data_IF_344343792169
#
_entry.id   IF_344343792169
#
_cell.length_a   1.000
_cell.length_b   1.000
_cell.length_c   1.000
_cell.angle_alpha   90.00
_cell.angle_beta   90.00
_cell.angle_gamma   90.00
#
_symmetry.space_group_name_H-M   'P 1'
#
loop_
_entity.id
_entity.type
_entity.pdbx_description
1 polymer ?
#
# COMPACT_ATOMS: atom_id res chain seq x y z
N UNK A 1 -82.61 -27.24 -42.19
CA UNK A 1 -81.74 -26.46 -43.27
C UNK A 1 -81.08 -25.71 -41.84
N UNK A 2 -80.25 -26.28 -41.52
CA UNK A 2 -78.70 -26.56 -41.56
C UNK A 2 -77.80 -25.50 -41.90
N UNK A 3 -76.80 -25.71 -41.12
CA UNK A 3 -75.42 -24.25 -40.79
C UNK A 3 -75.09 -24.80 -39.90
N UNK A 4 -74.08 -25.75 -40.23
CA UNK A 4 -72.71 -26.32 -39.32
C UNK A 4 -71.68 -25.34 -39.74
N UNK A 5 -71.00 -24.71 -38.34
CA UNK A 5 -69.41 -23.70 -38.66
C UNK A 5 -68.45 -24.59 -37.46
N UNK A 6 -67.81 -25.52 -37.46
CA UNK A 6 -66.98 -25.76 -37.08
C UNK A 6 -66.31 -24.73 -35.90
N UNK A 7 -65.92 -25.47 -34.67
CA UNK A 7 -64.65 -24.90 -33.63
C UNK A 7 -63.53 -25.60 -34.15
N UNK A 8 -62.82 -24.48 -34.66
CA UNK A 8 -61.31 -24.55 -35.10
C UNK A 8 -60.74 -25.34 -33.70
N UNK A 9 -60.01 -26.63 -34.05
CA UNK A 9 -59.09 -26.90 -33.11
C UNK A 9 -57.72 -26.52 -32.80
N UNK A 10 -57.37 -25.51 -32.25
CA UNK A 10 -56.24 -24.83 -32.19
C UNK A 10 -54.88 -25.79 -31.71
N UNK A 11 -54.36 -26.47 -31.96
CA UNK A 11 -53.30 -27.29 -31.49
C UNK A 11 -51.98 -26.37 -30.97
N UNK A 12 -52.15 -26.09 -29.50
CA UNK A 12 -50.83 -25.46 -29.16
C UNK A 12 -49.95 -26.24 -28.92
N UNK A 13 -48.43 -25.65 -30.01
CA UNK A 13 -47.31 -26.67 -30.01
C UNK A 13 -46.74 -25.92 -28.75
N UNK A 14 -46.68 -27.17 -27.69
CA UNK A 14 -45.89 -26.46 -26.60
C UNK A 14 -44.74 -27.10 -26.85
N UNK A 15 -43.72 -26.11 -27.38
CA UNK A 15 -42.12 -25.88 -27.18
C UNK A 15 -41.32 -26.22 -26.11
N UNK A 16 -41.06 -27.93 -25.51
CA UNK A 16 -40.82 -27.54 -24.54
C UNK A 16 -39.05 -27.42 -24.50
N UNK A 17 -38.77 -26.17 -23.87
CA UNK A 17 -37.40 -25.89 -24.13
C UNK A 17 -36.41 -26.93 -23.69
N UNK A 18 -35.30 -27.72 -23.92
CA UNK A 18 -34.64 -28.66 -23.44
C UNK A 18 -33.56 -27.70 -23.21
N UNK A 19 -32.88 -27.24 -21.88
CA UNK A 19 -32.08 -26.98 -21.27
C UNK A 19 -30.40 -27.73 -22.05
N UNK A 20 -30.07 -27.14 -22.89
CA UNK A 20 -28.88 -27.54 -23.50
C UNK A 20 -27.83 -27.98 -22.51
N UNK A 21 -26.72 -28.97 -22.51
CA UNK A 21 -25.27 -28.96 -21.76
C UNK A 21 -25.31 -27.86 -21.64
N UNK A 22 -25.23 -27.33 -20.39
CA UNK A 22 -24.23 -26.71 -20.10
C UNK A 22 -23.12 -26.88 -20.59
N UNK A 23 -22.09 -26.37 -21.62
CA UNK A 23 -20.82 -26.08 -21.97
C UNK A 23 -19.97 -25.00 -20.92
N UNK A 24 -20.21 -25.01 -19.57
CA UNK A 24 -19.81 -24.10 -18.35
C UNK A 24 -18.43 -25.27 -18.28
N UNK A 25 -17.49 -25.30 -18.65
CA UNK A 25 -15.91 -25.73 -18.30
C UNK A 25 -16.12 -25.12 -17.45
N UNK A 26 -15.95 -26.62 -16.37
CA UNK A 26 -15.26 -26.14 -14.86
C UNK A 26 -13.91 -25.51 -15.15
N UNK A 27 -13.76 -24.41 -14.98
CA UNK A 27 -12.93 -23.34 -14.15
C UNK A 27 -12.14 -24.39 -13.36
N UNK A 28 -10.96 -24.74 -14.49
CA UNK A 28 -9.62 -25.65 -13.76
C UNK A 28 -9.13 -24.72 -12.18
N UNK A 29 -9.61 -25.51 -11.39
CA UNK A 29 -9.13 -24.83 -10.36
C UNK A 29 -7.54 -25.29 -10.30
N UNK A 30 -7.10 -24.46 -10.44
CA UNK A 30 -5.93 -23.74 -10.45
C UNK A 30 -5.11 -23.84 -9.29
N UNK A 31 -4.60 -25.06 -8.93
CA UNK A 31 -3.93 -25.47 -7.49
C UNK A 31 -3.05 -24.35 -7.10
N UNK A 32 -3.43 -23.82 -6.03
CA UNK A 32 -2.63 -22.75 -5.61
C UNK A 32 -1.81 -22.60 -4.61
N UNK A 33 -1.77 -24.63 -4.20
CA UNK A 33 -0.81 -24.32 -3.16
C UNK A 33 0.91 -24.33 -4.09
N UNK A 34 1.67 -23.41 -2.52
CA UNK A 34 2.98 -23.06 -2.80
C UNK A 34 3.62 -24.04 -3.32
N UNK A 35 4.55 -24.68 -4.59
CA UNK A 35 5.84 -25.69 -4.44
C UNK A 35 6.55 -25.79 -3.57
N UNK A 36 7.09 -24.86 -2.51
CA UNK A 36 7.87 -24.49 -1.77
C UNK A 36 7.73 -23.64 -0.74
N UNK A 37 7.28 -24.23 1.01
CA UNK A 37 7.39 -23.39 1.63
C UNK A 37 8.29 -23.38 2.94
N UNK A 38 8.65 -22.47 3.07
CA UNK A 38 9.89 -22.25 3.79
C UNK A 38 9.52 -21.41 5.14
N UNK A 39 9.36 -22.47 6.11
CA UNK A 39 8.99 -21.03 7.69
C UNK A 39 10.22 -20.63 8.16
N UNK A 40 9.59 -19.53 9.12
CA UNK A 40 10.31 -18.22 9.65
C UNK A 40 11.73 -18.94 9.93
N UNK A 41 11.53 -20.16 10.86
CA UNK A 41 12.60 -20.34 11.36
C UNK A 41 13.82 -21.31 10.50
N UNK A 42 13.52 -21.38 9.50
CA UNK A 42 14.45 -22.01 8.50
C UNK A 42 15.05 -20.81 7.58
N UNK A 43 14.55 -19.25 7.61
CA UNK A 43 15.43 -18.40 6.88
C UNK A 43 16.73 -18.15 8.05
N UNK A 44 17.62 -19.08 8.34
CA UNK A 44 18.86 -18.82 8.69
C UNK A 44 19.85 -18.20 8.15
N UNK A 45 19.89 -17.03 8.55
CA UNK A 45 21.20 -16.24 7.63
C UNK A 45 20.73 -15.11 6.45
N UNK A 46 19.55 -15.02 6.93
CA UNK A 46 18.58 -13.66 6.14
C UNK A 46 19.22 -12.57 7.14
N UNK A 47 19.63 -11.35 6.49
CA UNK A 47 19.87 -10.20 6.72
C UNK A 47 18.36 -9.78 7.13
N UNK A 48 18.43 -8.69 8.05
CA UNK A 48 17.58 -8.10 8.84
C UNK A 48 17.55 -6.55 9.56
N UNK A 49 16.82 -6.03 9.13
CA UNK A 49 17.11 -4.36 9.36
C UNK A 49 15.35 -4.18 10.40
N UNK A 50 16.33 -3.71 11.92
CA UNK A 50 15.36 -3.10 12.85
C UNK A 50 15.23 -2.10 13.76
N UNK A 51 14.69 -0.79 13.10
CA UNK A 51 15.24 0.42 14.03
C UNK A 51 14.56 0.72 15.10
N UNK A 52 14.34 1.94 15.30
CA UNK A 52 13.39 2.38 16.38
C UNK A 52 11.84 2.56 16.01
N UNK A 53 11.97 2.88 14.37
CA UNK A 53 10.54 3.19 14.08
C UNK A 53 9.56 1.64 13.89
N UNK A 54 8.16 2.15 13.32
CA UNK A 54 7.49 0.97 13.04
C UNK A 54 6.84 0.94 11.80
N UNK A 55 6.22 0.34 11.59
CA UNK A 55 5.53 -0.05 9.69
C UNK A 55 6.49 0.71 8.86
N UNK A 56 7.15 -0.07 8.47
CA UNK A 56 8.35 0.33 7.34
C UNK A 56 7.40 -0.01 5.98
N UNK A 57 6.56 0.56 5.48
CA UNK A 57 6.08 0.78 4.31
C UNK A 57 6.08 1.17 2.90
N UNK A 58 7.30 1.93 2.94
CA UNK A 58 7.68 2.70 2.16
C UNK A 58 9.07 2.19 1.12
N UNK A 59 9.24 1.94 0.30
CA UNK A 59 10.68 1.70 -0.38
C UNK A 59 11.29 1.90 -1.49
N UNK A 60 12.33 2.72 -1.52
CA UNK A 60 12.83 2.89 -2.62
C UNK A 60 14.03 2.64 -3.04
N UNK A 61 14.54 1.76 -4.30
CA UNK A 61 15.70 1.40 -4.12
C UNK A 61 16.88 2.19 -5.30
N UNK A 62 18.01 3.08 -4.85
CA UNK A 62 18.43 3.30 -5.55
C UNK A 62 19.96 2.83 -5.87
N UNK A 63 19.79 1.71 -7.15
CA UNK A 63 20.78 0.89 -7.50
C UNK A 63 22.17 1.19 -7.58
N UNK A 64 22.42 2.60 -8.41
CA UNK A 64 23.48 3.03 -8.65
C UNK A 64 24.38 3.72 -7.48
N UNK A 65 23.85 4.02 -6.56
CA UNK A 65 24.58 3.59 -5.13
C UNK A 65 24.57 2.91 -4.40
N UNK A 66 24.00 1.88 -4.45
CA UNK A 66 23.49 0.59 -3.64
C UNK A 66 22.78 1.13 -2.55
N UNK A 67 21.95 2.04 -2.10
CA UNK A 67 21.34 2.19 -0.75
C UNK A 67 19.67 1.60 -0.95
N UNK A 68 19.20 1.24 0.11
CA UNK A 68 17.90 1.42 0.28
C UNK A 68 16.93 1.98 0.94
N UNK A 69 16.23 3.54 0.65
CA UNK A 69 15.71 3.93 1.18
C UNK A 69 14.03 3.75 2.11
N UNK A 70 14.39 4.07 2.89
CA UNK A 70 12.43 3.31 3.51
C UNK A 70 12.21 4.00 4.55
N UNK A 71 10.61 4.36 4.25
CA UNK A 71 9.70 5.53 5.03
C UNK A 71 8.80 4.91 5.49
N UNK A 72 9.00 4.89 7.25
CA UNK A 72 8.10 4.38 8.28
C UNK A 72 7.37 5.41 9.00
N UNK A 73 7.28 5.05 9.77
CA UNK A 73 6.23 5.80 10.77
C UNK A 73 7.27 6.50 11.66
N UNK A 74 6.77 8.03 11.87
CA UNK A 74 7.93 8.58 12.64
C UNK A 74 9.42 8.77 12.04
N UNK A 75 9.98 8.09 10.49
CA UNK A 75 11.05 8.18 9.96
C UNK A 75 11.23 8.16 8.86
N UNK A 76 12.46 8.20 8.54
CA UNK A 76 12.97 7.67 6.86
C UNK A 76 14.39 7.07 7.48
N UNK A 77 15.37 6.20 6.97
CA UNK A 77 16.55 4.95 7.23
C UNK A 77 16.85 4.95 5.71
N UNK A 78 17.63 5.33 5.34
CA UNK A 78 18.68 4.65 4.51
C UNK A 78 19.88 3.94 4.65
N UNK A 79 19.65 2.69 4.31
CA UNK A 79 20.38 0.98 4.31
C UNK A 79 20.98 1.26 3.47
N UNK A 80 22.35 0.26 3.49
CA UNK A 80 22.87 -0.76 2.43
C UNK A 80 22.24 -1.39 1.50
N UNK A 81 22.04 -1.38 0.58
CA UNK A 81 21.36 -2.47 -0.29
C UNK A 81 22.26 -3.75 -0.81
N UNK A 82 23.05 -3.77 0.15
CA UNK A 82 24.38 -4.91 -0.90
C UNK A 82 23.78 -5.65 1.01
N UNK A 83 23.66 -5.11 1.87
CA UNK A 83 23.52 -5.72 3.76
C UNK A 83 22.76 -4.74 4.32
N UNK A 84 21.34 -4.87 4.37
CA UNK A 84 20.40 -4.16 5.20
C UNK A 84 20.56 -4.41 6.78
N UNK A 85 21.44 -5.20 7.03
CA UNK A 85 21.18 -5.55 8.68
C UNK A 85 23.01 -4.71 9.22
N UNK A 86 23.33 -4.24 8.05
CA UNK A 86 25.28 -3.92 8.63
C UNK A 86 25.27 -2.81 9.28
N UNK A 87 23.96 -2.26 9.86
CA UNK A 87 24.06 -1.21 11.24
C UNK A 87 24.65 -0.03 11.05
N UNK A 88 25.26 0.35 10.13
CA UNK A 88 25.95 1.67 9.03
C UNK A 88 24.86 2.72 8.81
N UNK A 89 23.31 2.58 9.20
CA UNK A 89 22.15 3.23 8.46
C UNK A 89 22.23 4.41 8.96
N UNK A 90 21.26 5.43 8.50
CA UNK A 90 21.33 6.69 8.33
C UNK A 90 19.74 6.93 8.78
N UNK A 91 19.34 7.85 9.63
CA UNK A 91 18.11 8.24 10.37
C UNK A 91 17.92 9.46 10.15
N UNK A 92 16.62 9.91 9.62
CA UNK A 92 15.80 10.92 10.02
C UNK A 92 14.61 10.63 10.67
N UNK A 93 14.79 11.05 12.18
CA UNK A 93 13.38 11.48 12.61
C UNK A 93 12.47 12.60 11.96
N UNK A 94 11.29 12.05 11.39
CA UNK A 94 10.25 13.34 10.83
C UNK A 94 9.16 12.68 11.07
N UNK A 95 8.62 12.93 12.93
CA UNK A 95 7.43 12.85 13.68
C UNK A 95 6.58 14.10 13.73
N UNK A 96 5.26 13.74 14.09
CA UNK A 96 3.97 14.59 14.28
C UNK A 96 4.32 15.69 15.23
N UNK A 97 4.39 16.68 15.76
CA UNK A 97 4.68 17.63 16.82
C UNK A 97 3.63 17.37 17.74
N UNK A 98 3.70 17.55 19.00
CA UNK A 98 3.08 16.81 19.89
C UNK A 98 1.83 17.10 19.88
N UNK A 99 1.44 18.77 19.36
CA UNK A 99 0.71 19.44 19.71
C UNK A 99 -0.23 19.01 18.10
N UNK A 100 0.62 18.82 17.39
CA UNK A 100 -0.87 18.22 16.24
C UNK A 100 -1.01 16.56 16.65
N UNK A 101 -0.25 15.96 17.08
CA UNK A 101 -0.96 14.77 17.69
C UNK A 101 -1.86 14.67 18.55
N UNK A 102 -2.15 15.37 19.54
CA UNK A 102 -2.89 16.10 20.42
C UNK A 102 -4.47 16.72 19.66
N UNK A 103 -4.07 17.61 18.87
CA UNK A 103 -5.26 18.14 17.90
C UNK A 103 -5.80 16.95 17.01
N UNK A 104 -5.03 16.02 16.46
CA UNK A 104 -4.93 15.03 15.97
C UNK A 104 -7.05 14.03 16.92
N UNK A 105 -6.15 13.71 18.26
CA UNK A 105 -6.67 12.88 18.62
C UNK A 105 -7.85 13.70 19.05
N UNK A 106 -7.84 14.60 19.62
CA UNK A 106 -9.38 15.82 19.37
C UNK A 106 -10.06 15.54 18.56
N UNK A 107 -10.00 15.30 17.50
CA UNK A 107 -10.63 14.86 16.21
C UNK A 107 -11.53 13.79 16.40
N UNK A 108 -11.11 13.14 17.61
CA UNK A 108 -11.67 11.53 17.36
C UNK A 108 -10.68 10.07 16.59
N UNK A 109 -9.60 10.68 16.36
CA UNK A 109 -8.35 9.96 15.64
C UNK A 109 -7.87 9.05 16.51
N UNK A 110 -7.27 7.94 16.18
CA UNK A 110 -6.40 7.10 17.87
C UNK A 110 -4.91 7.17 17.63
N UNK A 111 -5.04 8.30 19.10
CA UNK A 111 -3.57 8.62 19.58
C UNK A 111 -2.26 7.22 19.48
N UNK A 112 -2.64 6.33 19.64
CA UNK A 112 -1.79 4.93 19.54
C UNK A 112 -0.94 4.84 17.79
N UNK A 113 -2.13 4.43 16.98
CA UNK A 113 -1.80 4.30 15.73
C UNK A 113 -1.93 5.27 14.31
N UNK A 114 -3.06 6.16 14.66
CA UNK A 114 -3.08 6.78 13.33
C UNK A 114 -2.53 8.36 13.51
N UNK A 115 -2.22 9.10 14.72
CA UNK A 115 -2.44 9.96 15.19
C UNK A 115 -0.44 10.65 14.88
N UNK A 116 0.20 10.04 13.98
CA UNK A 116 1.94 9.99 13.71
C UNK A 116 1.92 10.35 12.54
N UNK A 117 3.11 10.80 11.44
CA UNK A 117 3.55 11.14 10.69
C UNK A 117 3.65 9.38 9.90
N UNK A 118 2.96 8.89 9.20
CA UNK A 118 3.00 7.75 8.52
C UNK A 118 4.15 8.03 6.84
N UNK A 119 4.99 7.62 6.74
CA UNK A 119 5.71 7.93 5.39
C UNK A 119 5.14 7.22 4.53
N UNK A 120 4.35 7.77 3.42
CA UNK A 120 3.63 7.52 1.83
C UNK A 120 3.87 7.15 0.83
N UNK A 121 4.90 8.76 0.41
CA UNK A 121 5.34 8.46 -0.61
C UNK A 121 6.88 9.17 -0.02
N UNK A 122 7.97 8.68 -1.26
CA UNK A 122 9.31 8.51 -1.38
C UNK A 122 9.66 8.10 -2.56
N UNK A 123 10.26 9.15 -3.32
CA UNK A 123 10.89 8.90 -4.70
C UNK A 123 11.95 10.10 -4.58
N UNK A 124 13.09 9.53 -5.73
CA UNK A 124 14.25 10.80 -6.33
C UNK A 124 13.56 12.05 -6.87
N UNK A 125 13.55 13.38 -6.39
CA UNK A 125 13.26 14.32 -7.15
C UNK A 125 13.69 15.08 -7.98
N UNK A 126 15.49 14.95 -7.93
CA UNK A 126 16.42 14.97 -8.48
C UNK A 126 18.09 14.47 -8.42
N UNK A 127 19.01 14.95 -8.87
CA UNK A 127 20.23 14.85 -8.60
C UNK A 127 21.05 14.48 -7.42
N UNK A 128 20.71 15.44 -6.72
CA UNK A 128 20.50 15.82 -5.09
C UNK A 128 19.43 15.64 -3.97
N UNK A 129 18.60 15.45 -4.64
CA UNK A 129 16.99 15.43 -3.80
C UNK A 129 16.35 14.04 -3.38
N UNK A 130 15.50 14.08 -2.73
CA UNK A 130 14.41 13.36 -2.54
C UNK A 130 13.32 13.66 -2.03
N UNK A 131 11.96 13.56 -2.96
CA UNK A 131 11.20 14.03 -2.55
C UNK A 131 10.14 12.92 -1.87
N UNK A 132 10.01 13.60 -0.06
CA UNK A 132 9.23 12.42 0.73
C UNK A 132 7.83 13.21 1.19
N UNK A 133 6.93 12.47 1.05
CA UNK A 133 5.47 12.99 1.92
C UNK A 133 5.05 11.93 2.98
N UNK A 134 4.15 12.24 4.01
CA UNK A 134 3.78 11.57 4.88
C UNK A 134 2.70 12.23 5.56
N UNK A 135 1.57 11.66 5.97
CA UNK A 135 0.40 11.92 6.70
C UNK A 135 0.66 12.78 7.61
N UNK A 136 1.26 12.97 8.64
CA UNK A 136 2.11 14.35 9.89
C UNK A 136 0.62 14.31 10.70
N UNK A 137 0.07 13.02 11.25
CA UNK A 137 -1.22 13.28 12.04
C UNK A 137 -2.29 14.36 11.15
N UNK A 138 -3.00 13.82 10.10
CA UNK A 138 -4.14 14.07 9.22
C UNK A 138 -3.69 15.11 9.25
N UNK A 139 -2.48 15.76 9.08
CA UNK A 139 -1.90 17.51 7.92
C UNK A 139 -0.93 16.85 7.05
N UNK A 140 -1.04 16.45 5.97
CA UNK A 140 0.04 15.92 5.26
C UNK A 140 0.80 17.07 4.52
N UNK A 141 1.96 16.08 4.74
CA UNK A 141 3.28 17.33 4.70
C UNK A 141 4.28 16.46 3.57
N UNK A 142 4.93 17.50 2.97
CA UNK A 142 5.98 16.94 1.59
C UNK A 142 7.20 17.76 2.27
N UNK A 143 8.42 17.42 1.90
CA UNK A 143 10.10 17.47 1.74
C UNK A 143 10.87 17.35 0.57
N UNK A 144 11.80 17.90 0.40
CA UNK A 144 13.13 17.76 -0.48
C UNK A 144 13.84 17.46 0.46
N UNK A 145 14.24 16.52 0.20
CA UNK A 145 15.36 15.74 1.72
C UNK A 145 16.52 15.88 0.88
N UNK A 146 17.76 16.23 1.27
CA UNK A 146 19.56 16.25 0.90
C UNK A 146 19.19 15.02 0.67
N UNK A 147 20.28 14.20 -0.29
CA UNK A 147 20.05 12.47 -0.26
C UNK A 147 21.80 12.03 0.19
N UNK A 148 22.65 13.05 0.10
CA UNK A 148 23.66 12.68 0.60
C UNK A 148 23.71 13.16 2.25
N UNK A 149 23.57 13.94 3.01
CA UNK A 149 23.44 14.61 4.01
C UNK A 149 22.59 13.83 4.91
N UNK A 150 21.30 13.64 4.00
CA UNK A 150 20.19 12.44 4.83
C UNK A 150 19.91 13.52 5.96
N UNK A 151 19.34 14.58 5.66
CA UNK A 151 18.17 15.49 6.22
C UNK A 151 17.39 16.25 6.05
N UNK A 152 16.48 16.61 6.59
CA UNK A 152 15.32 17.38 6.35
C UNK A 152 15.37 18.79 6.11
N UNK A 153 14.98 19.41 4.96
CA UNK A 153 14.90 21.17 5.04
C UNK A 153 14.44 21.70 6.22
N UNK A 154 14.04 22.93 5.80
CA UNK A 154 13.86 24.07 7.00
C UNK A 154 12.72 24.34 6.66
N UNK A 155 12.00 24.00 5.52
CA UNK A 155 11.13 24.35 5.14
C UNK A 155 10.11 23.09 4.42
N UNK A 156 8.58 23.17 4.43
CA UNK A 156 8.16 21.75 4.43
C UNK A 156 6.94 22.69 3.02
N UNK A 157 6.60 21.58 2.02
CA UNK A 157 5.46 21.72 1.42
C UNK A 157 4.09 21.24 2.05
N UNK A 158 2.97 21.77 1.73
CA UNK A 158 1.61 21.25 2.34
C UNK A 158 1.14 19.92 0.98
N UNK A 159 1.04 18.91 1.73
CA UNK A 159 0.53 17.73 1.09
C UNK A 159 -0.39 17.49 1.23
N UNK A 160 -1.12 17.99 0.74
CA UNK A 160 -2.94 18.14 0.50
C UNK A 160 -3.04 17.13 -1.05
N UNK A 161 -4.06 16.53 -1.35
CA UNK A 161 -3.73 16.30 -2.63
C UNK A 161 -2.47 15.20 -2.91
N UNK A 162 -1.42 15.51 -2.65
CA UNK A 162 -0.28 14.72 -2.72
C UNK A 162 0.04 13.59 -2.05
N UNK A 163 -0.42 13.50 -0.63
CA UNK A 163 -0.73 12.05 0.20
C UNK A 163 -1.50 12.39 1.41
N UNK A 164 -1.95 10.75 1.39
CA UNK A 164 -3.45 11.10 2.07
C UNK A 164 -3.03 11.16 3.85
N UNK A 165 -4.31 11.78 3.98
CA UNK A 165 -5.03 12.32 5.48
C UNK A 165 -4.70 11.20 5.95
N UNK A 166 -5.38 10.10 5.86
CA UNK A 166 -5.57 8.83 6.72
C UNK A 166 -4.30 7.69 6.25
N UNK A 167 -3.97 7.14 6.97
CA UNK A 167 -2.46 6.54 7.36
C UNK A 167 -3.08 5.13 7.09
N UNK A 168 -4.39 4.38 6.81
CA UNK A 168 -4.91 3.56 6.46
C UNK A 168 -5.14 3.54 4.76
N UNK A 169 -5.05 4.93 4.12
CA UNK A 169 -5.74 4.61 2.94
C UNK A 169 -4.29 5.03 1.83
N UNK A 170 -4.03 4.60 0.40
CA UNK A 170 -2.80 4.77 -0.22
C UNK A 170 -3.20 3.49 -1.29
#
# INVERSE_FOLDING_TARGET
MWGRLWPLLLSILTATAVPGPSLRRPSRELDATPRMTIPYEELSGTRHFKGQAQNYSTLLLEEASARLLVGARGALFSLSANDIGDGAHKEIHWEASPEMQSKCHQKGKNNQTECFNHVRFLQRLNSTHLYACGTHAFQPLCAAIDAEAFTLPTSFEEGKEKCPYDPARG
#
